data_IF_752727856987
#
_entry.id   IF_752727856987
#
_cell.length_a   1.000
_cell.length_b   1.000
_cell.length_c   1.000
_cell.angle_alpha   90.00
_cell.angle_beta   90.00
_cell.angle_gamma   90.00
#
_symmetry.space_group_name_H-M   'P 1'
#
loop_
_entity.id
_entity.type
_entity.pdbx_description
1 polymer ?
#
# COMPACT_ATOMS: atom_id res chain seq x y z
N UNK A 1 -3.05 4.82 5.31
CA UNK A 1 -3.73 5.38 6.38
C UNK A 1 -4.27 4.20 7.03
N UNK A 2 -4.36 4.33 8.54
CA UNK A 2 -5.48 4.36 9.31
C UNK A 2 -6.62 3.83 9.18
N UNK A 3 -6.98 2.85 9.62
CA UNK A 3 -8.33 2.19 9.31
C UNK A 3 -9.11 1.21 10.43
N UNK A 4 -9.56 2.58 11.29
CA UNK A 4 -10.77 2.08 12.47
C UNK A 4 -11.21 1.02 12.57
N UNK A 5 -11.60 0.06 11.18
CA UNK A 5 -12.22 -1.28 10.93
C UNK A 5 -11.40 -2.42 11.35
N UNK A 6 -10.27 -2.08 10.48
CA UNK A 6 -9.00 -2.91 10.35
C UNK A 6 -8.32 -3.23 12.10
N UNK A 7 -8.20 -1.81 12.57
CA UNK A 7 -7.90 -1.74 13.90
C UNK A 7 -8.75 -2.93 14.67
N UNK A 8 -9.84 -2.49 15.07
CA UNK A 8 -11.16 -3.13 15.45
C UNK A 8 -11.10 -4.83 15.41
N UNK A 9 -10.74 -5.48 13.98
CA UNK A 9 -10.41 -6.76 13.80
C UNK A 9 -8.88 -7.16 13.96
N UNK A 10 -8.05 -6.39 13.90
CA UNK A 10 -6.94 -6.91 14.14
C UNK A 10 -6.71 -6.86 16.15
N UNK A 11 -7.62 -5.97 16.86
CA UNK A 11 -8.05 -6.20 18.48
C UNK A 11 -8.33 -7.22 18.65
N UNK A 12 -10.00 -7.75 17.89
CA UNK A 12 -10.40 -8.72 17.73
C UNK A 12 -9.46 -10.38 17.73
N UNK A 13 -8.77 -10.07 16.95
CA UNK A 13 -7.65 -11.45 16.80
C UNK A 13 -6.65 -11.62 17.65
N UNK A 14 -6.00 -10.01 17.95
CA UNK A 14 -4.97 -10.41 19.12
C UNK A 14 -5.93 -10.71 20.53
N UNK A 15 -6.99 -10.50 20.70
CA UNK A 15 -7.30 -10.85 21.98
C UNK A 15 -7.51 -11.97 21.96
N UNK A 16 -7.60 -12.95 21.54
CA UNK A 16 -8.08 -14.40 20.80
C UNK A 16 -6.44 -15.18 21.83
N UNK A 17 -5.72 -14.65 21.76
CA UNK A 17 -3.89 -14.84 22.13
C UNK A 17 -3.65 -16.26 21.48
N UNK A 18 -4.01 -16.61 20.21
CA UNK A 18 -3.60 -17.41 19.03
C UNK A 18 -3.02 -17.01 18.25
N UNK A 19 -1.52 -17.65 17.81
CA UNK A 19 -0.55 -17.16 17.10
C UNK A 19 -1.22 -17.70 15.37
N UNK A 20 -1.98 -17.76 15.25
CA UNK A 20 -2.92 -18.23 13.58
C UNK A 20 -3.16 -17.00 13.30
N UNK A 21 -3.28 -17.39 11.47
CA UNK A 21 -4.20 -16.43 11.01
C UNK A 21 -5.41 -15.84 10.75
N UNK A 22 -6.36 -14.98 10.39
CA UNK A 22 -7.50 -14.63 10.31
C UNK A 22 -7.92 -15.38 9.09
N UNK A 23 -9.23 -16.15 8.91
CA UNK A 23 -9.59 -16.10 7.22
C UNK A 23 -11.09 -15.86 7.83
N UNK A 24 -11.99 -15.60 5.93
CA UNK A 24 -13.39 -16.03 5.79
C UNK A 24 -14.14 -14.60 6.92
N UNK A 25 -14.94 -14.67 6.92
CA UNK A 25 -16.20 -13.52 7.50
C UNK A 25 -15.84 -11.94 6.85
N UNK A 26 -15.29 -11.10 8.24
CA UNK A 26 -14.75 -9.54 7.95
C UNK A 26 -13.28 -9.74 7.61
N UNK A 27 -12.40 -10.57 7.74
CA UNK A 27 -11.25 -10.78 7.29
C UNK A 27 -10.96 -11.27 6.00
N UNK A 28 -12.68 -11.73 5.01
CA UNK A 28 -12.08 -12.20 3.70
C UNK A 28 -11.37 -11.04 2.83
N UNK A 29 -10.23 -11.11 2.17
CA UNK A 29 -9.77 -10.63 1.02
C UNK A 29 -8.63 -9.39 2.25
N UNK A 30 -8.43 -9.34 3.41
CA UNK A 30 -7.85 -8.90 4.25
C UNK A 30 -6.11 -9.54 4.24
N UNK A 31 -5.24 -8.45 3.84
CA UNK A 31 -3.70 -9.08 4.34
C UNK A 31 -3.35 -8.90 5.79
N UNK A 32 -2.24 -9.79 6.37
CA UNK A 32 -2.11 -9.70 7.75
C UNK A 32 -0.75 -9.88 8.05
N UNK A 33 -0.40 -9.52 9.09
CA UNK A 33 1.27 -9.82 9.87
C UNK A 33 0.90 -9.89 10.95
N UNK A 34 1.73 -10.95 11.59
CA UNK A 34 1.69 -11.46 13.16
C UNK A 34 2.67 -11.60 13.66
N UNK A 35 2.97 -11.11 15.30
CA UNK A 35 4.05 -11.16 15.81
C UNK A 35 3.87 -11.81 17.54
N UNK A 36 4.34 -12.89 17.72
CA UNK A 36 4.51 -12.78 18.99
C UNK A 36 5.75 -12.75 20.21
N UNK A 37 6.04 -12.56 20.85
CA UNK A 37 7.16 -12.47 21.88
C UNK A 37 7.46 -11.37 23.16
N UNK A 38 8.23 -11.20 23.23
CA UNK A 38 8.34 -9.66 24.50
C UNK A 38 8.15 -8.85 24.05
N UNK A 39 8.09 -8.10 23.13
CA UNK A 39 8.41 -6.40 22.38
C UNK A 39 7.16 -6.30 23.41
N UNK A 40 7.55 -4.80 23.50
CA UNK A 40 6.52 -3.67 23.63
C UNK A 40 6.73 -2.54 22.68
N UNK A 41 7.58 -2.37 22.25
CA UNK A 41 7.64 -1.36 21.13
C UNK A 41 7.22 -1.61 19.70
N UNK A 42 6.12 -1.04 19.34
CA UNK A 42 5.31 -1.24 17.91
C UNK A 42 6.38 -1.28 16.44
N UNK A 43 7.27 -0.14 17.02
CA UNK A 43 8.36 -0.05 15.75
C UNK A 43 9.00 -1.03 15.87
N UNK A 44 9.81 -1.66 17.22
CA UNK A 44 10.67 -2.66 17.20
C UNK A 44 10.00 -3.53 16.02
N UNK A 45 8.77 -4.70 16.28
CA UNK A 45 7.81 -5.50 15.66
C UNK A 45 7.60 -5.06 14.21
N UNK A 46 7.51 -3.98 13.62
CA UNK A 46 7.03 -3.71 12.13
C UNK A 46 8.94 -3.48 11.43
N UNK A 47 9.93 -3.29 12.34
CA UNK A 47 11.46 -3.57 11.87
C UNK A 47 11.75 -5.14 11.94
N UNK A 48 10.67 -6.06 12.68
CA UNK A 48 10.67 -7.66 12.26
C UNK A 48 10.53 -7.72 11.63
N UNK A 49 9.24 -7.46 10.93
CA UNK A 49 8.11 -7.68 9.97
C UNK A 49 9.20 -7.36 8.42
N UNK A 50 10.12 -5.81 8.55
CA UNK A 50 10.66 -5.53 7.47
C UNK A 50 12.34 -6.25 7.29
N UNK A 51 12.56 -6.93 8.46
CA UNK A 51 13.87 -7.40 8.39
C UNK A 51 13.56 -8.57 7.33
N UNK A 52 13.04 -8.81 6.89
CA UNK A 52 12.93 -10.34 6.01
C UNK A 52 13.08 -9.75 4.33
N UNK A 53 13.48 -8.55 4.34
CA UNK A 53 14.07 -7.81 3.22
C UNK A 53 15.35 -8.33 2.82
N UNK A 54 16.49 -8.84 4.02
CA UNK A 54 17.53 -9.20 3.99
C UNK A 54 17.77 -10.41 3.08
N UNK A 55 16.60 -11.53 3.19
CA UNK A 55 16.54 -12.77 2.75
C UNK A 55 15.54 -12.64 1.04
N UNK A 56 15.03 -11.22 0.81
CA UNK A 56 14.53 -11.19 -0.24
C UNK A 56 15.38 -11.23 -1.35
N UNK A 57 15.33 -11.57 -2.36
CA UNK A 57 15.63 -11.64 -3.53
C UNK A 57 14.48 -10.59 -4.25
N UNK A 58 14.65 -9.57 -4.56
CA UNK A 58 13.71 -8.98 -5.31
C UNK A 58 13.55 -8.97 -7.31
N UNK A 59 14.97 -9.66 -7.51
CA UNK A 59 14.69 -10.20 -8.94
C UNK A 59 13.92 -11.03 -9.33
N UNK A 60 14.44 -12.07 -8.77
CA UNK A 60 14.30 -13.57 -8.68
C UNK A 60 11.98 -13.96 -7.72
N UNK A 61 11.94 -12.43 -7.02
CA UNK A 61 10.87 -12.96 -6.03
C UNK A 61 10.86 -14.35 -5.34
N UNK A 62 11.92 -14.35 -4.82
CA UNK A 62 12.17 -15.67 -3.98
C UNK A 62 13.07 -15.15 -2.81
N UNK A 63 12.39 -16.23 -1.50
CA UNK A 63 12.43 -15.71 0.43
C UNK A 63 13.77 -16.76 0.30
N UNK A 64 15.00 -16.41 0.58
CA UNK A 64 16.13 -16.86 0.28
C UNK A 64 16.66 -17.05 2.42
N UNK A 65 15.10 -17.21 3.01
CA UNK A 65 16.10 -17.78 4.68
C UNK A 65 16.28 -19.54 4.28
N UNK A 66 16.99 -19.44 5.71
CA UNK A 66 17.83 -20.82 6.09
C UNK A 66 16.11 -21.35 6.57
N UNK A 67 15.25 -22.46 6.70
CA UNK A 67 14.37 -23.42 7.20
C UNK A 67 14.61 -23.48 8.59
N UNK A 68 14.57 -21.96 9.20
CA UNK A 68 14.04 -22.19 10.74
C UNK A 68 12.79 -21.79 11.51
N UNK A 69 12.53 -22.94 11.50
CA UNK A 69 11.01 -22.75 12.33
C UNK A 69 9.89 -22.67 11.19
N UNK A 70 9.95 -23.40 10.18
CA UNK A 70 8.84 -23.46 8.95
C UNK A 70 8.19 -22.54 8.50
N UNK A 71 8.81 -21.41 8.69
CA UNK A 71 8.19 -20.15 8.08
C UNK A 71 9.23 -19.65 6.67
N UNK A 72 9.25 -20.24 5.77
CA UNK A 72 9.83 -19.87 4.71
C UNK A 72 9.71 -18.61 3.81
N UNK A 73 9.00 -17.76 4.72
CA UNK A 73 8.46 -16.49 4.15
C UNK A 73 8.81 -15.04 4.13
N UNK A 74 8.89 -14.25 3.36
CA UNK A 74 9.04 -12.92 3.18
C UNK A 74 7.90 -11.91 2.66
N UNK A 75 7.24 -12.70 3.88
CA UNK A 75 5.49 -12.73 3.60
C UNK A 75 5.46 -11.52 4.69
N UNK A 76 5.86 -11.03 5.73
CA UNK A 76 5.94 -9.90 6.12
C UNK A 76 6.48 -8.71 5.54
N UNK A 77 7.59 -8.64 4.71
CA UNK A 77 8.31 -7.57 4.34
C UNK A 77 7.46 -7.51 3.79
N UNK A 78 7.20 -8.06 2.36
CA UNK A 78 6.23 -7.91 1.21
C UNK A 78 4.82 -7.38 1.67
N UNK A 79 4.17 -7.85 2.83
CA UNK A 79 3.08 -7.11 3.16
C UNK A 79 3.37 -5.50 3.52
N UNK A 80 4.35 -5.61 4.35
CA UNK A 80 4.36 -3.93 4.53
C UNK A 80 5.14 -3.24 3.20
N UNK A 81 5.66 -3.51 2.27
CA UNK A 81 5.82 -3.17 1.28
C UNK A 81 4.90 -2.72 0.15
N UNK A 82 3.76 -3.39 0.00
CA UNK A 82 2.56 -3.75 -1.06
C UNK A 82 2.48 -2.79 -1.42
N UNK A 83 2.79 -2.08 -2.57
CA UNK A 83 2.31 -1.06 -3.48
C UNK A 83 0.81 -0.88 -3.36
N UNK A 84 -0.18 -1.78 -3.43
CA UNK A 84 -1.62 -2.43 -3.41
C UNK A 84 -2.38 -1.70 -2.23
N UNK A 85 -1.14 -1.90 -1.10
CA UNK A 85 -1.82 -1.78 0.37
C UNK A 85 -2.06 0.13 0.38
N UNK A 86 -3.22 0.15 1.17
CA UNK A 86 -3.79 1.59 1.12
C UNK A 86 -3.88 2.19 2.42
N UNK A 87 -4.52 0.90 2.92
CA UNK A 87 -4.84 1.25 4.69
C UNK A 87 -4.31 0.13 5.51
N UNK A 88 -4.39 0.23 7.03
CA UNK A 88 -3.68 -0.89 7.86
C UNK A 88 -4.33 -0.20 9.28
N UNK A 89 -4.60 -1.51 10.42
CA UNK A 89 -5.00 -0.88 11.76
C UNK A 89 -4.36 -2.51 12.37
N UNK A 90 -3.61 -1.82 13.45
CA UNK A 90 -3.16 -3.22 14.07
C UNK A 90 -3.42 -2.62 15.32
N UNK A 91 -3.30 -3.87 16.46
CA UNK A 91 -3.52 -3.90 18.03
C UNK A 91 -2.56 -5.02 18.50
N UNK A 92 -2.84 -4.73 19.53
CA UNK A 92 -1.97 -5.62 20.74
C UNK A 92 -2.34 -6.38 21.97
N UNK A 93 -1.95 -7.08 22.51
CA UNK A 93 -2.47 -8.04 23.40
C UNK A 93 -1.67 -8.95 24.22
N UNK A 94 -1.60 -8.41 25.44
CA UNK A 94 -1.06 -9.44 26.36
C UNK A 94 -1.21 -10.88 26.66
N UNK A 95 -0.16 -11.52 26.08
CA UNK A 95 -1.10 -13.06 26.23
C UNK A 95 0.15 -13.77 27.44
N UNK A 96 -0.29 -14.99 27.85
CA UNK A 96 0.77 -15.90 28.70
C UNK A 96 2.05 -16.33 27.92
N UNK A 97 1.91 -16.67 27.17
CA UNK A 97 3.54 -16.78 26.01
C UNK A 97 3.85 -15.42 25.38
N UNK A 98 3.70 -13.84 25.64
CA UNK A 98 4.29 -12.89 25.25
C UNK A 98 2.59 -11.91 24.47
N UNK A 99 3.22 -11.02 24.24
CA UNK A 99 2.79 -10.21 23.26
C UNK A 99 2.33 -10.51 21.93
N UNK A 100 0.95 -10.58 22.05
CA UNK A 100 0.73 -10.61 20.34
C UNK A 100 -0.03 -9.50 19.53
N UNK A 101 0.91 -9.39 18.49
CA UNK A 101 0.80 -7.87 17.40
C UNK A 101 -0.20 -8.63 16.57
N UNK A 102 -1.27 -7.66 16.28
CA UNK A 102 -1.39 -8.32 15.40
C UNK A 102 -1.54 -6.88 13.59
N UNK A 103 -1.42 -6.76 12.67
CA UNK A 103 -1.74 -6.03 11.79
C UNK A 103 -2.40 -6.29 10.33
N UNK A 104 -3.92 -5.80 10.22
CA UNK A 104 -4.91 -6.26 9.10
C UNK A 104 -4.77 -4.89 8.18
N UNK A 105 -4.38 -5.14 7.16
CA UNK A 105 -4.26 -4.89 5.80
C UNK A 105 -5.48 -4.68 4.82
N UNK A 106 -5.57 -3.79 4.31
CA UNK A 106 -7.09 -3.81 3.14
C UNK A 106 -6.95 -4.73 2.08
N UNK A 107 -5.60 -5.22 2.08
CA UNK A 107 -5.60 -6.14 1.14
C UNK A 107 -4.25 -6.82 1.55
N UNK A 108 -4.21 -8.34 0.77
CA UNK A 108 -2.55 -9.22 0.67
C UNK A 108 -2.10 -8.09 -0.63
N UNK A 109 -0.99 -7.89 -0.17
CA UNK A 109 0.06 -7.51 -1.10
C UNK A 109 0.27 -8.64 -2.58
N UNK A 110 0.62 -7.85 -3.59
CA UNK A 110 0.94 -8.34 -5.19
C UNK A 110 1.89 -9.14 -4.84
N UNK A 111 2.65 -10.21 -5.59
CA UNK A 111 3.90 -11.01 -5.99
C UNK A 111 4.21 -10.25 -7.58
N UNK A 112 5.55 -9.70 -7.43
CA UNK A 112 6.02 -8.98 -6.63
C UNK A 112 5.37 -7.58 -5.53
N UNK A 113 5.91 -6.95 -4.46
CA UNK A 113 5.36 -6.55 -3.70
C UNK A 113 5.13 -5.13 -4.32
N UNK A 114 5.91 -4.14 -5.60
CA UNK A 114 5.86 -3.50 -6.04
C UNK A 114 6.26 -3.51 -7.57
N UNK A 115 6.27 -2.33 -8.26
CA UNK A 115 6.95 -1.99 -9.79
C UNK A 115 8.31 -1.42 -9.39
N UNK A 116 9.44 -1.95 -9.56
CA UNK A 116 10.59 -1.16 -9.55
C UNK A 116 10.65 -0.21 -10.52
N UNK A 117 11.38 0.88 -10.52
CA UNK A 117 11.08 2.35 -10.93
C UNK A 117 11.42 3.84 -10.80
N UNK A 118 11.62 4.71 -11.26
CA UNK A 118 11.63 6.19 -10.49
C UNK A 118 10.22 6.47 -9.43
N UNK A 119 10.95 6.52 -7.76
CA UNK A 119 9.05 6.89 -7.07
C UNK A 119 7.88 7.86 -7.98
N UNK A 120 7.22 7.12 -7.57
CA UNK A 120 5.75 7.16 -8.28
C UNK A 120 5.46 7.84 -9.80
N UNK A 121 6.13 7.33 -10.51
CA UNK A 121 6.61 6.72 -11.90
C UNK A 121 4.80 5.99 -12.61
N UNK A 122 4.50 5.48 -11.71
CA UNK A 122 3.57 4.06 -12.05
C UNK A 122 2.25 4.49 -10.64
N UNK A 123 1.95 5.79 -10.12
CA UNK A 123 0.67 6.17 -9.26
C UNK A 123 -0.51 5.50 -10.24
N UNK A 124 -1.64 4.63 -9.65
CA UNK A 124 -2.61 4.30 -10.18
C UNK A 124 -3.97 5.13 -9.66
N UNK A 125 -4.54 5.88 -10.18
CA UNK A 125 -5.87 6.72 -10.08
C UNK A 125 -4.95 8.06 -9.13
N UNK A 126 -4.13 8.39 -8.39
CA UNK A 126 -3.81 9.13 -8.28
C UNK A 126 -2.21 9.96 -8.58
N UNK A 127 -2.24 10.84 -9.06
CA UNK A 127 -0.84 11.58 -9.74
C UNK A 127 0.17 12.27 -8.82
N UNK A 128 -0.13 12.78 -7.50
CA UNK A 128 0.34 13.36 -6.21
C UNK A 128 1.53 12.64 -5.58
N UNK A 129 2.66 12.82 -5.57
CA UNK A 129 4.15 12.22 -4.98
C UNK A 129 4.57 13.03 -3.64
N UNK A 130 4.56 12.26 -2.86
CA UNK A 130 5.20 12.66 -1.48
C UNK A 130 6.12 11.71 -0.68
N UNK A 131 7.49 11.98 -0.93
CA UNK A 131 8.40 11.08 0.22
C UNK A 131 8.40 9.69 -0.99
N UNK A 132 8.21 9.83 -2.27
CA UNK A 132 8.13 8.42 -3.57
C UNK A 132 6.35 7.95 -3.01
N UNK A 133 5.85 7.95 -2.32
CA UNK A 133 4.63 7.74 -2.11
C UNK A 133 3.50 8.17 -2.90
N UNK A 134 2.81 7.39 -3.55
CA UNK A 134 1.35 8.06 -4.32
C UNK A 134 0.58 8.51 -3.45
N UNK A 135 -0.01 9.80 -3.40
CA UNK A 135 -1.00 10.04 -2.23
C UNK A 135 -2.01 10.45 -3.51
N UNK A 136 -3.53 10.54 -2.94
CA UNK A 136 -4.33 11.40 -3.26
C UNK A 136 -4.51 12.39 -2.65
N UNK A 137 -5.84 13.09 -3.68
CA UNK A 137 -5.55 14.96 -3.73
C UNK A 137 -6.32 15.40 -2.20
N UNK A 138 -7.18 14.49 -1.42
CA UNK A 138 -7.27 14.94 0.08
C UNK A 138 -5.95 14.67 1.26
N UNK A 139 -5.13 13.93 1.02
CA UNK A 139 -3.55 14.08 1.83
C UNK A 139 -2.69 14.83 1.13
N UNK A 140 -2.83 15.09 -0.15
CA UNK A 140 -2.49 16.58 -0.25
C UNK A 140 -2.19 17.47 0.01
N UNK A 141 -3.73 17.92 0.20
CA UNK A 141 -4.72 18.99 1.03
C UNK A 141 -4.09 19.13 2.35
N UNK A 142 -4.20 18.24 2.95
CA UNK A 142 -4.42 18.09 3.94
C UNK A 142 -2.16 18.35 4.72
N UNK A 143 -1.72 17.65 3.95
CA UNK A 143 0.28 18.02 3.63
C UNK A 143 0.63 19.21 3.16
N UNK A 144 -0.05 20.19 2.04
CA UNK A 144 -0.04 21.31 1.91
C UNK A 144 -0.37 22.74 2.97
N UNK A 145 -1.71 22.07 3.10
CA UNK A 145 -2.60 23.03 3.90
C UNK A 145 -2.04 22.98 5.63
N UNK A 146 -2.37 21.93 5.89
CA UNK A 146 -1.87 21.85 7.65
C UNK A 146 -0.82 21.36 7.94
N UNK A 147 0.12 21.17 7.00
CA UNK A 147 1.58 20.71 7.82
C UNK A 147 2.50 21.25 6.90
N UNK A 148 2.56 22.06 6.11
CA UNK A 148 3.50 22.88 5.54
C UNK A 148 4.23 22.11 4.40
N UNK A 149 3.77 21.60 3.63
CA UNK A 149 4.70 20.40 3.07
C UNK A 149 4.59 20.34 1.75
N UNK A 150 5.97 20.39 1.19
CA UNK A 150 5.93 20.28 -0.73
C UNK A 150 5.22 18.95 -1.09
N UNK A 151 4.11 19.10 -1.87
CA UNK A 151 3.53 17.81 -2.49
C UNK A 151 3.58 18.20 -4.31
N UNK A 152 4.10 17.29 -4.91
CA UNK A 152 4.36 17.11 -6.39
C UNK A 152 3.82 16.93 -7.39
N UNK A 153 2.76 16.97 -8.19
CA UNK A 153 2.27 16.05 -9.62
C UNK A 153 3.34 15.24 -10.35
N UNK A 154 3.41 13.86 -10.09
CA UNK A 154 3.75 13.15 -10.98
C UNK A 154 3.91 12.51 -12.01
N UNK A 155 2.59 13.32 -12.53
CA UNK A 155 2.00 13.18 -14.16
C UNK A 155 2.71 13.16 -15.54
N UNK A 156 2.96 12.23 -16.06
CA UNK A 156 3.95 12.74 -17.52
C UNK A 156 3.02 12.50 -18.46
N UNK A 157 2.62 13.45 -19.09
CA UNK A 157 1.45 13.19 -20.01
C UNK A 157 2.21 12.77 -21.27
N UNK A 158 1.36 12.41 -22.29
CA UNK A 158 1.77 11.33 -23.58
C UNK A 158 1.18 12.02 -24.65
N UNK A 159 1.77 11.73 -25.78
CA UNK A 159 0.89 12.10 -27.00
C UNK A 159 0.27 13.78 -26.95
N UNK A 160 1.13 14.33 -26.29
CA UNK A 160 1.17 15.79 -26.77
C UNK A 160 -0.26 16.29 -25.72
N UNK A 161 -0.31 15.72 -24.62
CA UNK A 161 -1.20 15.94 -23.60
C UNK A 161 -1.03 16.88 -22.80
N UNK A 162 -1.75 17.80 -21.76
CA UNK A 162 -0.82 19.49 -20.84
C UNK A 162 -1.49 18.47 -19.51
N UNK A 163 -0.08 18.54 -18.76
CA UNK A 163 -0.25 18.61 -16.87
C UNK A 163 -1.40 19.62 -16.73
N UNK A 164 -2.36 19.63 -15.98
CA UNK A 164 -3.32 20.27 -15.38
C UNK A 164 -3.47 19.86 -13.40
N UNK A 165 -3.14 20.67 -13.28
CA UNK A 165 -3.11 20.93 -11.74
C UNK A 165 -4.56 21.40 -10.87
N UNK A 166 -5.39 21.22 -10.57
CA UNK A 166 -6.85 22.00 -9.80
C UNK A 166 -6.56 21.83 -8.67
N UNK A 167 -5.55 23.32 -8.20
CA UNK A 167 -5.57 22.88 -6.65
C UNK A 167 -6.94 24.55 -6.15
N UNK A 168 -7.38 23.42 -5.21
CA UNK A 168 -8.23 24.52 -4.30
C UNK A 168 -9.79 23.72 -4.93
N UNK A 169 -9.96 22.71 -5.26
CA UNK A 169 -10.84 21.76 -5.38
C UNK A 169 -10.89 20.70 -4.10
N UNK A 170 -11.80 20.07 -3.78
CA UNK A 170 -12.17 19.30 -2.90
C UNK A 170 -12.53 17.69 -3.50
N UNK A 171 -11.31 16.84 -3.53
CA UNK A 171 -9.78 17.23 -3.48
C UNK A 171 -9.35 17.39 -4.66
N UNK A 172 -8.34 18.36 -4.48
CA UNK A 172 -7.73 18.81 -5.42
C UNK A 172 -7.14 17.81 -6.48
N UNK A 173 -6.90 17.98 -7.66
CA UNK A 173 -6.89 17.00 -8.86
C UNK A 173 -5.76 17.33 -9.69
N UNK A 174 -4.68 16.50 -9.92
CA UNK A 174 -3.63 16.28 -11.17
C UNK A 174 -3.83 15.12 -11.78
N UNK A 175 -3.89 15.45 -13.38
CA UNK A 175 -4.51 14.69 -14.39
C UNK A 175 -3.35 15.47 -15.67
N UNK A 176 -4.19 14.70 -16.57
CA UNK A 176 -3.55 15.02 -17.97
C UNK A 176 -4.79 15.21 -18.75
N UNK A 177 -4.84 16.08 -19.64
CA UNK A 177 -5.74 17.00 -20.75
C UNK A 177 -5.02 16.17 -21.76
N UNK A 178 -5.93 15.17 -22.37
CA UNK A 178 -5.26 14.66 -23.35
C UNK A 178 -6.13 15.31 -24.81
N UNK A 179 -5.24 15.30 -25.59
CA UNK A 179 -5.19 15.60 -27.22
C UNK A 179 -6.92 14.89 -27.94
N UNK A 180 -6.83 14.85 -29.31
CA UNK A 180 -8.33 14.27 -29.64
C UNK A 180 -7.76 12.98 -29.80
N UNK A 181 -8.69 11.54 -29.73
CA UNK A 181 -7.84 10.26 -29.96
C UNK A 181 -7.36 9.79 -28.81
N UNK A 182 -6.81 10.71 -27.85
CA UNK A 182 -6.49 9.74 -26.57
C UNK A 182 -7.14 9.83 -25.15
N UNK A 183 -6.89 9.17 -24.68
CA UNK A 183 -7.12 8.81 -23.00
C UNK A 183 -6.57 8.24 -22.30
N UNK A 184 -7.27 7.77 -20.74
CA UNK A 184 -6.83 7.33 -19.62
C UNK A 184 -5.48 8.45 -19.02
N UNK A 185 -5.37 8.16 -17.72
CA UNK A 185 -4.70 9.09 -16.70
C UNK A 185 -3.55 9.94 -17.46
N UNK A 186 -2.63 9.33 -18.06
CA UNK A 186 -1.29 10.05 -19.05
C UNK A 186 -1.58 9.92 -20.58
N UNK A 187 -2.74 9.86 -20.67
CA UNK A 187 -3.13 10.02 -22.34
C UNK A 187 -2.79 9.08 -23.25
N UNK A 188 -1.80 7.83 -22.40
CA UNK A 188 -1.50 6.77 -23.19
C UNK A 188 -2.14 5.32 -24.35
N UNK A 189 -4.02 5.65 -24.28
CA UNK A 189 -4.70 4.70 -24.43
C UNK A 189 -5.30 5.28 -25.96
N UNK A 190 -4.85 5.30 -27.30
CA UNK A 190 -5.86 5.34 -28.13
C UNK A 190 -7.31 5.05 -28.06
N UNK A 191 -8.17 6.11 -27.96
CA UNK A 191 -9.67 5.66 -28.27
C UNK A 191 -10.12 5.04 -29.67
N UNK A 192 -10.51 4.12 -29.13
CA UNK A 192 -11.28 3.23 -30.43
C UNK A 192 -12.34 3.74 -30.73
N UNK A 193 -12.54 4.24 -32.31
CA UNK A 193 -13.74 4.44 -32.79
C UNK A 193 -14.42 3.53 -32.75
N UNK A 194 -15.67 3.43 -31.97
CA UNK A 194 -16.87 2.28 -31.79
C UNK A 194 -17.38 2.46 -33.26
N UNK A 195 -16.37 1.56 -34.50
CA UNK A 195 -16.95 1.53 -35.58
C UNK A 195 -18.42 0.55 -35.32
N UNK A 196 -19.25 1.21 -35.82
CA UNK A 196 -20.96 1.08 -35.55
C UNK A 196 -20.66 -0.19 -36.92
N UNK A 197 -20.89 -1.78 -36.68
CA UNK A 197 -21.12 -2.59 -37.51
C UNK A 197 -22.84 -2.77 -37.78
N UNK A 198 -23.39 -1.93 -38.71
CA UNK A 198 -24.46 -1.85 -39.18
C UNK A 198 -24.96 -3.28 -39.32
#
# INVERSE_FOLDING_TARGET
TWNTRLEGLAQAAANRCVFEHNYGGDYSGLGENLYLGFRTNVSDMITLFYMEHLAYNFSSHQCNRPNVFNFPSCGHYTQVVGSSVKEVGCAIASCSTGNLFVCEYDRTAPSPPYVAGPPCSACSGTSFCYEGLCINGSMRDDLVNNQNKTVTCSLVCKNCGTRVELVGMNPSICMCNCQSGYSGQDCSSEMRENVLQY
#
